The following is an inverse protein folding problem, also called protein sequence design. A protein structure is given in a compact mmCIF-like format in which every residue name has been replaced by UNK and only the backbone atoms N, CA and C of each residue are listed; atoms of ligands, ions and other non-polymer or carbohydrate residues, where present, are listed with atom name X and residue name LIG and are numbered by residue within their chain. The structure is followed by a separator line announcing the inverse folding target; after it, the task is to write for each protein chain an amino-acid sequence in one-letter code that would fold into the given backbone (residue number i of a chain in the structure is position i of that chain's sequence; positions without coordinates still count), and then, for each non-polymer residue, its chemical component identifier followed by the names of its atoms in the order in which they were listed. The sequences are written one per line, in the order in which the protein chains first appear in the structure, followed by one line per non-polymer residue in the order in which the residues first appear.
data_IF_119217337528
#
_entry.id   IF_119217337528
#
_cell.length_a   1.000
_cell.length_b   1.000
_cell.length_c   1.000
_cell.angle_alpha   90.00
_cell.angle_beta   90.00
_cell.angle_gamma   90.00
#
_symmetry.space_group_name_H-M   'P 1'
#
loop_
_entity.id
_entity.type
_entity.pdbx_description
1 polymer ?
#
# COMPACT_ATOMS: atom_id res chain seq x y z
N UNK A 1 -10.05 -23.77 3.08
CA UNK A 1 -10.84 -24.92 1.84
C UNK A 1 -9.62 -25.90 1.33
N UNK A 2 -8.59 -25.66 1.48
CA UNK A 2 -7.17 -27.07 1.12
C UNK A 2 -7.09 -28.37 1.87
N UNK A 3 -7.62 -27.96 3.52
CA UNK A 3 -7.49 -29.24 4.51
C UNK A 3 -8.95 -30.06 4.05
N UNK A 4 -9.65 -29.53 3.77
CA UNK A 4 -10.97 -29.93 3.32
C UNK A 4 -11.00 -30.94 1.94
N UNK A 5 -10.29 -30.29 1.16
CA UNK A 5 -9.98 -30.93 -0.18
C UNK A 5 -8.81 -32.16 0.00
N UNK A 6 -8.20 -32.09 0.88
CA UNK A 6 -7.03 -33.02 1.31
C UNK A 6 -8.00 -34.09 2.22
N UNK A 7 -8.55 -33.53 2.81
CA UNK A 7 -9.82 -34.92 3.96
C UNK A 7 -10.66 -35.74 2.57
N UNK A 8 -10.58 -34.91 1.75
CA UNK A 8 -11.99 -35.91 0.77
C UNK A 8 -10.98 -36.89 0.17
N UNK A 9 -9.84 -36.04 -0.33
CA UNK A 9 -8.84 -37.30 -0.71
C UNK A 9 -9.32 -37.75 -2.48
N UNK A 10 -10.24 -37.41 -2.99
CA UNK A 10 -10.06 -37.72 -4.49
C UNK A 10 -9.27 -36.80 -5.30
N UNK A 11 -8.56 -37.55 -6.64
CA UNK A 11 -7.49 -37.18 -7.47
C UNK A 11 -7.92 -35.84 -7.63
N UNK A 12 -9.48 -35.30 -8.13
CA UNK A 12 -10.22 -34.03 -8.82
C UNK A 12 -10.47 -33.51 -7.31
N UNK A 13 -10.10 -33.75 -6.24
CA UNK A 13 -10.43 -32.87 -4.80
C UNK A 13 -8.87 -32.03 -4.78
N UNK A 14 -8.18 -32.78 -4.59
CA UNK A 14 -6.18 -32.91 -4.72
C UNK A 14 -5.96 -31.52 -5.75
N UNK A 15 -6.70 -31.77 -6.87
CA UNK A 15 -5.96 -30.74 -7.97
C UNK A 15 -6.47 -29.31 -7.52
N UNK A 16 -7.79 -29.40 -6.98
CA UNK A 16 -8.38 -27.86 -6.93
C UNK A 16 -7.90 -27.08 -5.59
N UNK A 17 -6.77 -27.85 -5.28
CA UNK A 17 -5.69 -26.92 -4.32
C UNK A 17 -5.01 -25.43 -4.53
N UNK A 18 -5.38 -24.71 -3.79
CA UNK A 18 -4.73 -23.39 -4.17
C UNK A 18 -4.80 -22.81 -5.21
N UNK A 19 -6.34 -23.31 -6.08
CA UNK A 19 -7.26 -22.30 -7.02
C UNK A 19 -8.41 -21.95 -6.51
N UNK A 20 -8.82 -21.80 -5.21
CA UNK A 20 -10.30 -21.42 -5.40
C UNK A 20 -9.92 -19.87 -4.97
N UNK A 21 -8.98 -19.36 -4.26
CA UNK A 21 -8.74 -18.07 -3.86
C UNK A 21 -8.55 -17.03 -4.84
N UNK A 22 -7.38 -17.73 -5.98
CA UNK A 22 -7.38 -17.00 -6.61
C UNK A 22 -7.98 -17.04 -8.22
N UNK A 23 -9.52 -17.55 -8.19
CA UNK A 23 -10.61 -18.03 -8.97
C UNK A 23 -11.42 -17.07 -8.60
N UNK A 24 -11.19 -16.61 -7.64
CA UNK A 24 -12.73 -15.49 -6.32
C UNK A 24 -11.97 -14.19 -6.80
N UNK A 25 -10.43 -14.19 -7.01
CA UNK A 25 -10.03 -12.64 -7.03
C UNK A 25 -10.39 -12.16 -8.72
N UNK A 26 -10.15 -13.39 -9.45
CA UNK A 26 -10.57 -13.00 -10.68
C UNK A 26 -12.18 -12.69 -11.92
N UNK A 27 -12.69 -12.71 -10.40
CA UNK A 27 -14.68 -12.88 -10.42
C UNK A 27 -14.56 -10.87 -9.31
N UNK A 28 -13.83 -10.65 -8.67
CA UNK A 28 -13.84 -9.67 -8.31
C UNK A 28 -13.45 -8.29 -9.20
N UNK A 29 -12.32 -8.65 -9.85
CA UNK A 29 -11.82 -7.97 -10.58
C UNK A 29 -12.57 -7.65 -12.14
N UNK A 30 -13.20 -9.47 -12.04
CA UNK A 30 -13.96 -8.77 -13.57
C UNK A 30 -15.54 -7.97 -13.27
N UNK A 31 -15.99 -8.37 -11.71
CA UNK A 31 -16.77 -7.14 -11.16
C UNK A 31 -16.69 -5.56 -11.42
N UNK A 32 -15.19 -5.60 -10.92
CA UNK A 32 -14.72 -4.29 -10.90
C UNK A 32 -14.38 -3.36 -12.67
N UNK A 33 -13.94 -4.51 -13.32
CA UNK A 33 -14.29 -3.65 -14.89
C UNK A 33 -15.65 -3.42 -14.85
N UNK A 34 -16.81 -4.08 -14.94
CA UNK A 34 -17.86 -4.00 -15.07
C UNK A 34 -18.85 -2.86 -14.09
N UNK A 35 -18.06 -2.54 -13.10
CA UNK A 35 -18.40 -1.46 -12.29
C UNK A 35 -18.03 -0.09 -12.92
N UNK A 36 -16.68 0.44 -13.48
CA UNK A 36 -16.62 1.06 -13.75
C UNK A 36 -16.12 1.20 -15.47
N UNK A 37 -17.19 0.94 -16.10
CA UNK A 37 -17.08 0.82 -17.80
C UNK A 37 -18.70 1.30 -18.00
N UNK A 38 -18.72 1.78 -19.49
CA UNK A 38 -20.08 1.95 -19.80
C UNK A 38 -20.58 3.66 -19.39
N UNK A 39 -21.72 3.77 -20.33
CA UNK A 39 -22.06 5.30 -20.41
C UNK A 39 -22.05 6.46 -19.45
N UNK A 40 -22.48 5.87 -17.99
CA UNK A 40 -22.42 6.32 -16.74
C UNK A 40 -21.16 6.99 -16.21
N UNK A 41 -20.25 5.34 -16.39
CA UNK A 41 -18.64 6.16 -15.55
C UNK A 41 -17.78 6.75 -16.80
N UNK A 42 -18.35 6.85 -17.89
CA UNK A 42 -17.35 7.97 -19.03
C UNK A 42 -17.95 9.29 -18.98
N UNK A 43 -18.84 8.80 -18.46
CA UNK A 43 -19.90 10.99 -18.04
C UNK A 43 -19.08 11.38 -16.89
N UNK A 44 -18.80 10.20 -15.62
CA UNK A 44 -17.97 10.96 -14.55
C UNK A 44 -16.68 11.12 -15.07
N UNK A 45 -15.74 10.28 -15.89
CA UNK A 45 -14.24 10.30 -15.97
C UNK A 45 -14.47 12.07 -16.93
N UNK A 46 -14.78 12.07 -17.66
CA UNK A 46 -15.25 13.44 -18.39
C UNK A 46 -15.54 14.69 -17.41
N UNK A 47 -15.95 14.25 -15.73
CA UNK A 47 -16.01 15.51 -15.14
C UNK A 47 -14.84 15.49 -13.86
N UNK A 48 -13.66 14.33 -14.49
CA UNK A 48 -12.33 14.42 -13.52
C UNK A 48 -12.51 13.19 -12.52
N UNK A 49 -13.49 11.88 -12.75
CA UNK A 49 -13.41 11.19 -11.71
C UNK A 49 -12.22 9.93 -11.68
N UNK A 50 -12.24 9.70 -11.12
CA UNK A 50 -10.85 8.80 -11.21
C UNK A 50 -11.10 7.10 -10.41
N UNK A 51 -10.61 6.50 -11.37
CA UNK A 51 -10.96 4.93 -10.62
C UNK A 51 -10.48 4.90 -9.08
N UNK A 52 -11.05 4.30 -8.52
CA UNK A 52 -10.99 3.63 -7.12
C UNK A 52 -9.94 2.63 -7.43
N UNK A 53 -8.68 2.40 -7.51
CA UNK A 53 -8.15 0.86 -7.47
C UNK A 53 -8.30 0.16 -6.83
N UNK A 54 -8.84 -1.35 -6.97
CA UNK A 54 -8.72 -2.64 -6.05
C UNK A 54 -7.67 -3.11 -5.28
N UNK A 55 -7.74 -3.18 -4.22
CA UNK A 55 -7.09 -3.88 -3.14
C UNK A 55 -7.34 -4.93 -2.97
N UNK A 56 -5.88 -6.00 -2.98
CA UNK A 56 -6.01 -7.18 -2.81
C UNK A 56 -5.08 -7.25 -1.35
N UNK A 57 -5.85 -7.68 -0.53
CA UNK A 57 -5.29 -7.99 0.81
C UNK A 57 -4.88 -9.44 0.59
N UNK A 58 -3.73 -9.68 1.84
CA UNK A 58 -2.92 -11.10 2.28
C UNK A 58 -3.21 -12.12 0.69
N UNK A 59 -1.81 -11.44 0.18
CA UNK A 59 -1.57 -12.20 -1.10
C UNK A 59 0.07 -13.10 -0.47
N UNK A 60 0.09 -13.31 0.20
CA UNK A 60 0.86 -14.29 1.23
C UNK A 60 0.44 -15.61 1.25
N UNK A 61 1.83 -16.11 1.09
CA UNK A 61 1.40 -18.04 0.55
C UNK A 61 2.14 -18.66 1.65
N UNK A 62 0.94 -19.15 2.73
CA UNK A 62 1.05 -19.69 4.05
C UNK A 62 1.52 -21.11 3.27
N UNK A 63 1.31 -21.89 2.74
CA UNK A 63 1.69 -23.38 2.27
C UNK A 63 2.86 -23.48 1.67
N UNK A 64 3.96 -23.92 2.51
CA UNK A 64 5.06 -24.19 1.96
C UNK A 64 5.04 -24.79 0.47
N UNK A 65 4.17 -25.70 0.22
CA UNK A 65 3.88 -26.60 -1.13
C UNK A 65 3.51 -26.00 -2.66
N UNK A 66 3.36 -24.70 -2.44
CA UNK A 66 2.83 -23.18 -3.13
C UNK A 66 4.07 -22.49 -3.25
N UNK A 67 4.12 -22.04 -4.67
CA UNK A 67 5.08 -20.92 -4.85
C UNK A 67 4.65 -19.47 -4.09
N UNK A 68 5.21 -19.28 -3.51
CA UNK A 68 5.72 -17.76 -2.72
C UNK A 68 4.61 -16.75 -3.57
N UNK A 69 4.44 -17.03 -5.04
CA UNK A 69 3.74 -15.86 -5.50
C UNK A 69 2.28 -16.36 -6.33
N UNK A 70 2.00 -17.78 -5.70
CA UNK A 70 0.63 -18.04 -5.97
C UNK A 70 -0.33 -17.19 -6.27
N UNK A 71 -0.72 -16.29 -4.83
CA UNK A 71 -1.79 -15.17 -5.11
C UNK A 71 -1.23 -13.85 -5.74
N UNK A 72 -0.08 -13.98 -6.05
CA UNK A 72 0.70 -12.39 -6.94
C UNK A 72 0.31 -11.97 -8.27
N UNK A 73 1.40 -13.49 -8.57
CA UNK A 73 0.65 -13.40 -10.23
C UNK A 73 0.25 -13.35 -10.70
N UNK A 74 -1.24 -14.18 -10.56
CA UNK A 74 -2.39 -13.72 -11.47
C UNK A 74 -3.23 -12.64 -10.65
N UNK A 75 -3.21 -11.82 -9.94
CA UNK A 75 -3.92 -10.80 -9.33
C UNK A 75 -2.99 -9.35 -9.33
N UNK A 76 -2.25 -9.64 -9.97
CA UNK A 76 -1.51 -8.47 -10.72
C UNK A 76 -2.10 -7.81 -11.65
N UNK A 77 -2.84 -6.60 -11.85
CA UNK A 77 -3.62 -6.12 -12.88
C UNK A 77 -3.72 -4.71 -12.99
N UNK A 78 -4.26 -3.98 -14.19
CA UNK A 78 -4.30 -2.51 -13.78
C UNK A 78 -5.50 -1.89 -13.19
N UNK A 79 -4.76 -1.03 -12.43
CA UNK A 79 -5.52 -0.35 -11.16
C UNK A 79 -5.67 -0.79 -10.03
N UNK A 80 -5.12 -2.17 -9.87
CA UNK A 80 -4.82 -2.64 -8.56
C UNK A 80 -3.54 -2.61 -7.62
N UNK A 81 -3.83 -3.02 -6.31
CA UNK A 81 -3.02 -2.83 -5.30
C UNK A 81 -2.89 -3.61 -4.10
N UNK A 82 -1.83 -4.04 -3.73
CA UNK A 82 -1.53 -4.85 -2.75
C UNK A 82 -1.13 -4.80 -0.95
N UNK A 83 -1.66 -5.43 -0.03
CA UNK A 83 -1.05 -5.39 1.20
C UNK A 83 -0.62 -6.58 1.57
N UNK A 84 0.24 -6.60 2.78
CA UNK A 84 0.50 -8.02 3.41
C UNK A 84 1.11 -7.71 5.25
N UNK A 85 1.94 -8.28 5.49
CA UNK A 85 1.77 -8.63 7.39
C UNK A 85 3.05 -7.49 7.95
N UNK A 86 2.57 -7.01 8.78
CA UNK A 86 2.76 -6.10 9.57
C UNK A 86 4.15 -6.77 10.53
N UNK A 87 5.28 -5.31 10.65
CA UNK A 87 6.42 -5.28 11.64
C UNK A 87 5.94 -4.33 12.36
N UNK A 88 5.81 -4.62 13.57
CA UNK A 88 5.30 -4.04 14.97
C UNK A 88 6.95 -2.92 15.74
N UNK A 89 6.83 -1.88 15.29
CA UNK A 89 8.46 -1.48 15.96
C UNK A 89 7.97 -0.47 17.08
N UNK A 90 7.65 -1.43 18.63
CA UNK A 90 7.13 -0.87 19.62
C UNK A 90 8.64 0.67 19.97
N UNK A 91 7.70 1.98 19.82
CA UNK A 91 8.82 3.05 20.70
C UNK A 91 9.35 3.11 21.96
N UNK A 92 10.52 2.73 22.20
CA UNK A 92 11.39 2.62 23.26
C UNK A 92 12.40 3.63 24.01
N UNK A 93 12.18 4.41 24.02
CA UNK A 93 13.35 5.52 24.60
C UNK A 93 14.30 5.97 23.42
N UNK A 94 13.53 6.78 22.47
CA UNK A 94 14.47 7.43 21.75
C UNK A 94 14.77 9.20 21.75
N UNK A 95 16.38 9.20 21.56
CA UNK A 95 16.61 10.62 21.80
C UNK A 95 15.72 11.64 20.86
N UNK A 96 15.17 12.77 21.80
CA UNK A 96 14.30 13.22 21.08
C UNK A 96 14.44 15.06 21.83
N UNK A 97 14.45 15.84 19.87
CA UNK A 97 14.89 17.23 20.21
C UNK A 97 13.75 17.82 20.18
N UNK A 98 13.65 18.53 21.39
CA UNK A 98 12.31 19.71 21.65
C UNK A 98 13.00 21.46 20.80
N UNK A 99 11.94 21.55 19.97
CA UNK A 99 12.84 23.06 19.20
C UNK A 99 11.20 24.03 19.72
N UNK A 100 11.13 25.02 20.58
CA UNK A 100 10.47 26.00 21.49
C UNK A 100 10.61 27.11 20.29
N UNK A 101 9.16 27.43 19.80
CA UNK A 101 9.67 28.75 18.89
C UNK A 101 8.74 29.89 19.08
N UNK A 102 8.32 30.89 18.79
CA UNK A 102 7.28 31.82 18.65
C UNK A 102 6.19 31.77 18.27
N UNK A 103 6.08 31.06 16.81
CA UNK A 103 5.25 30.78 16.36
C UNK A 103 4.59 29.00 16.03
N UNK A 104 5.93 28.20 16.20
CA UNK A 104 5.87 26.60 16.23
C UNK A 104 6.60 26.32 17.27
N UNK A 105 6.22 24.65 18.06
CA UNK A 105 6.61 24.12 18.97
C UNK A 105 6.80 22.77 18.02
N UNK A 106 8.64 21.74 17.48
CA UNK A 106 8.55 20.82 17.34
C UNK A 106 9.20 20.47 18.44
N UNK A 107 8.93 18.47 17.99
CA UNK A 107 9.42 17.65 18.78
C UNK A 107 9.95 16.86 17.61
N UNK A 108 11.29 16.84 17.18
CA UNK A 108 12.17 15.63 16.21
C UNK A 108 12.48 14.44 16.93
N UNK A 109 12.04 13.61 16.28
CA UNK A 109 12.46 11.89 17.23
C UNK A 109 12.92 11.42 15.76
N UNK A 110 14.05 10.54 15.88
CA UNK A 110 14.41 9.67 15.23
C UNK A 110 14.14 8.05 15.38
N UNK A 111 13.64 7.58 14.92
CA UNK A 111 12.34 6.26 15.22
C UNK A 111 13.72 4.89 15.29
N UNK A 112 13.89 5.06 13.93
CA UNK A 112 15.70 3.98 13.45
C UNK A 112 16.48 4.89 12.35
N UNK A 113 17.22 3.93 11.81
CA UNK A 113 18.22 4.70 11.09
C UNK A 113 17.10 5.18 9.78
N UNK A 114 15.85 4.84 9.67
CA UNK A 114 15.57 4.82 8.50
C UNK A 114 14.18 5.35 8.62
N UNK A 115 13.75 5.97 9.85
CA UNK A 115 12.41 6.41 10.44
C UNK A 115 12.67 7.32 11.15
N UNK A 116 12.14 8.54 10.60
CA UNK A 116 11.71 9.97 11.61
C UNK A 116 10.62 10.36 11.48
N UNK A 117 10.18 10.89 12.34
CA UNK A 117 8.89 11.78 12.72
C UNK A 117 9.22 13.53 13.04
N UNK A 118 8.34 14.16 12.60
CA UNK A 118 8.70 15.44 13.40
C UNK A 118 7.04 16.05 13.58
N UNK A 119 6.97 16.23 15.17
CA UNK A 119 5.49 16.72 15.47
C UNK A 119 5.58 18.31 15.64
N UNK A 120 5.02 19.07 15.19
CA UNK A 120 4.57 20.60 14.84
C UNK A 120 3.01 20.79 15.61
N UNK A 121 3.61 21.55 16.93
CA UNK A 121 2.25 22.08 17.39
C UNK A 121 2.67 23.72 17.20
N UNK A 122 1.65 23.94 16.05
CA UNK A 122 1.43 25.89 15.32
C UNK A 122 0.68 26.31 16.44
N UNK A 123 1.42 27.53 17.03
CA UNK A 123 0.36 28.56 17.47
C UNK A 123 -1.01 28.67 17.16
N UNK A 124 -2.22 28.95 17.50
CA UNK A 124 -3.51 29.37 17.58
C UNK A 124 -4.06 27.99 16.09
N UNK A 125 -3.24 27.06 16.27
CA UNK A 125 -4.25 26.02 14.84
C UNK A 125 -4.64 24.66 16.25
N UNK A 126 -5.60 24.64 15.69
CA UNK A 126 -6.66 24.00 16.37
C UNK A 126 -5.82 21.85 16.10
N UNK A 127 -4.77 21.69 15.10
CA UNK A 127 -4.20 20.49 14.68
C UNK A 127 -2.56 20.44 15.41
N UNK A 128 -2.37 18.90 15.11
CA UNK A 128 -1.29 18.78 15.28
C UNK A 128 -0.29 18.16 13.91
N UNK A 129 0.66 18.56 13.87
CA UNK A 129 0.66 18.16 12.04
C UNK A 129 2.02 16.98 12.48
N UNK A 130 1.92 16.03 12.10
CA UNK A 130 3.40 14.58 12.02
C UNK A 130 3.77 14.62 11.10
N UNK A 131 4.22 14.80 10.49
CA UNK A 131 5.41 14.34 9.15
C UNK A 131 6.47 13.41 9.47
N UNK A 132 6.06 12.44 8.34
CA UNK A 132 6.80 10.90 8.64
C UNK A 132 7.98 10.69 7.52
N UNK A 133 9.05 10.79 7.70
CA UNK A 133 10.42 10.51 6.70
C UNK A 133 10.45 8.91 6.85
N UNK A 134 9.85 8.55 5.75
CA UNK A 134 10.34 7.02 5.96
C UNK A 134 11.25 6.94 4.80
N UNK A 135 12.78 6.50 4.89
CA UNK A 135 13.86 6.37 4.12
C UNK A 135 14.05 5.22 3.30
N UNK A 136 14.88 4.78 2.87
CA UNK A 136 15.21 3.50 2.73
C UNK A 136 15.05 2.19 3.52
N UNK A 137 13.85 1.55 3.52
CA UNK A 137 13.39 0.27 3.74
C UNK A 137 14.33 -0.92 3.36
N UNK A 138 15.10 -1.23 4.35
CA UNK A 138 15.96 -2.17 4.18
C UNK A 138 15.11 -3.38 4.00
N UNK A 139 15.74 -3.78 2.70
CA UNK A 139 15.47 -5.50 2.06
C UNK A 139 16.50 -6.72 1.96
N UNK A 140 17.74 -6.41 2.52
CA UNK A 140 18.40 -7.33 2.74
C UNK A 140 18.19 -8.61 3.01
N UNK A 141 17.54 -8.93 3.74
CA UNK A 141 16.76 -9.68 4.86
C UNK A 141 16.14 -10.72 3.66
N UNK A 142 16.10 -10.01 2.61
CA UNK A 142 14.87 -10.65 1.64
C UNK A 142 12.88 -10.98 2.37
N UNK A 143 12.78 -10.22 3.17
CA UNK A 143 11.61 -9.57 4.05
C UNK A 143 10.93 -8.52 3.41
N UNK A 144 9.62 -8.40 2.53
CA UNK A 144 9.41 -7.47 2.54
C UNK A 144 8.19 -6.83 3.39
N UNK A 145 8.38 -5.48 3.59
CA UNK A 145 8.19 -4.88 4.78
C UNK A 145 7.01 -3.69 4.24
N UNK A 146 5.81 -3.44 5.48
CA UNK A 146 4.77 -2.34 5.22
C UNK A 146 5.06 -1.38 6.37
N UNK A 147 5.54 -0.44 6.25
CA UNK A 147 5.95 0.89 7.71
C UNK A 147 4.37 1.32 8.22
N UNK A 148 4.04 0.90 8.98
CA UNK A 148 2.22 1.61 9.75
C UNK A 148 2.60 2.47 10.62
N UNK A 149 1.51 4.03 10.98
CA UNK A 149 1.60 4.58 11.54
C UNK A 149 0.63 3.97 12.39
N UNK A 150 0.75 4.10 14.06
CA UNK A 150 -0.37 3.26 14.79
C UNK A 150 -0.41 4.18 15.65
N UNK A 151 -1.91 5.23 16.06
CA UNK A 151 -2.15 6.25 16.99
C UNK A 151 -3.32 5.48 18.19
N UNK A 152 -2.87 5.30 19.34
CA UNK A 152 -3.93 4.48 20.08
C UNK A 152 -4.58 5.41 21.27
N UNK A 153 -5.59 5.57 21.26
CA UNK A 153 -6.33 6.73 22.29
C UNK A 153 -7.45 5.41 23.39
N UNK A 154 -7.88 6.26 24.20
CA UNK A 154 -8.88 5.49 25.47
C UNK A 154 -10.42 5.58 24.41
N UNK A 155 -9.75 6.31 23.65
CA UNK A 155 -11.98 6.06 23.02
C UNK A 155 -12.32 4.69 22.68
N UNK A 156 -13.62 4.96 23.00
CA UNK A 156 -14.52 3.07 22.72
C UNK A 156 -15.23 3.19 21.68
N UNK A 157 -14.59 2.80 20.75
CA UNK A 157 -15.07 3.22 19.19
C UNK A 157 -15.94 1.98 18.96
N UNK A 158 -16.12 1.00 19.85
CA UNK A 158 -16.72 -0.28 19.47
C UNK A 158 -16.74 -1.08 18.10
N UNK A 159 -15.83 -1.07 17.59
CA UNK A 159 -15.25 -1.96 16.12
C UNK A 159 -15.40 -0.68 14.91
N UNK A 160 -15.93 0.35 15.30
CA UNK A 160 -16.32 1.08 14.61
C UNK A 160 -15.25 2.53 14.65
N UNK A 161 -15.54 2.73 12.91
CA UNK A 161 -14.56 4.07 12.37
C UNK A 161 -15.33 4.30 11.44
N UNK A 162 -14.67 5.36 10.47
CA UNK A 162 -15.13 5.87 9.40
C UNK A 162 -14.08 6.98 8.55
N UNK A 163 -14.51 6.24 7.23
CA UNK A 163 -13.33 6.38 6.09
C UNK A 163 -13.89 7.38 5.29
N UNK A 164 -12.96 8.36 4.48
CA UNK A 164 -13.93 8.86 3.25
C UNK A 164 -13.62 8.27 2.16
N UNK A 165 -14.95 8.49 1.11
CA UNK A 165 -15.43 8.02 -0.11
C UNK A 165 -14.50 9.18 -1.52
N UNK A 166 -13.38 8.66 -1.57
CA UNK A 166 -12.44 9.77 -2.83
C UNK A 166 -12.90 11.23 -2.19
N UNK A 167 -12.51 11.93 -0.86
CA UNK A 167 -12.24 12.91 -0.70
C UNK A 167 -13.81 13.22 0.04
N UNK A 168 -14.68 12.79 -0.26
CA UNK A 168 -16.08 13.32 -0.22
C UNK A 168 -16.75 12.76 1.13
N UNK A 169 -18.08 11.94 1.01
CA UNK A 169 -19.04 11.30 2.27
C UNK A 169 -17.96 10.14 3.16
N UNK A 170 -18.28 10.31 4.44
CA UNK A 170 -17.34 9.45 5.64
C UNK A 170 -18.72 8.25 5.51
N UNK A 171 -18.06 7.50 5.07
CA UNK A 171 -18.58 5.57 5.49
C UNK A 171 -18.15 4.99 6.95
N UNK A 172 -19.38 4.77 7.45
CA UNK A 172 -18.99 3.95 8.31
C UNK A 172 -18.34 2.53 8.05
N UNK A 173 -17.63 2.41 8.51
CA UNK A 173 -16.86 0.78 8.82
C UNK A 173 -17.30 0.23 10.23
N UNK A 174 -17.36 -1.21 9.95
CA UNK A 174 -17.55 -1.88 11.00
C UNK A 174 -16.06 -3.32 11.00
N UNK A 175 -14.92 -3.57 12.10
CA UNK A 175 -14.22 -4.00 11.89
C UNK A 175 -15.12 -5.72 11.78
N UNK A 176 -14.75 -6.92 10.98
CA UNK A 176 -15.11 -7.39 10.85
C UNK A 176 -16.83 -8.16 10.15
N UNK A 177 -17.00 -6.87 9.30
CA UNK A 177 -18.34 -7.45 8.98
C UNK A 177 -18.50 -6.47 7.39
N UNK A 178 -19.31 -7.06 6.92
CA UNK A 178 -19.97 -6.96 5.79
C UNK A 178 -21.62 -6.82 5.85
N UNK A 179 -22.32 -5.46 5.26
CA UNK A 179 -23.33 -5.05 4.75
C UNK A 179 -23.82 -6.09 4.48
N UNK A 180 -23.67 -6.85 3.32
CA UNK A 180 -24.63 -7.52 2.02
C UNK A 180 -24.12 -8.61 2.18
N UNK A 181 -23.31 -9.81 2.68
CA UNK A 181 -23.29 -10.23 3.39
C UNK A 181 -22.74 -11.21 5.01
N UNK A 182 -22.95 -11.86 5.37
CA UNK A 182 -22.12 -13.06 6.20
C UNK A 182 -20.90 -13.24 6.08
N UNK A 183 -19.79 -12.41 6.42
CA UNK A 183 -18.59 -12.47 6.24
C UNK A 183 -18.03 -14.10 7.14
N UNK A 184 -16.97 -14.64 6.68
CA UNK A 184 -15.92 -15.40 7.28
C UNK A 184 -14.67 -14.91 7.54
N UNK A 185 -14.43 -14.58 8.70
CA UNK A 185 -12.95 -13.97 8.88
C UNK A 185 -12.33 -14.82 8.79
N UNK A 186 -11.45 -14.62 7.45
CA UNK A 186 -9.86 -15.80 7.21
C UNK A 186 -9.17 -14.69 7.24
N UNK A 187 -9.01 -13.41 7.40
CA UNK A 187 -7.88 -12.23 7.32
C UNK A 187 -8.11 -10.90 7.99
N UNK A 188 -7.97 -11.14 9.71
CA UNK A 188 -8.73 -10.32 10.56
C UNK A 188 -7.90 -8.61 10.62
N UNK A 189 -6.80 -8.76 10.04
CA UNK A 189 -6.18 -7.47 9.42
C UNK A 189 -6.76 -6.99 8.32
N UNK A 190 -6.02 -7.62 7.19
CA UNK A 190 -6.01 -6.93 5.95
C UNK A 190 -7.43 -6.65 4.99
N UNK A 191 -8.05 -7.62 5.68
CA UNK A 191 -9.70 -7.12 5.10
C UNK A 191 -10.50 -5.86 5.91
N UNK A 192 -9.57 -5.80 6.84
CA UNK A 192 -10.23 -4.19 7.59
C UNK A 192 -9.72 -3.10 6.98
N UNK A 193 -9.06 -3.36 6.00
CA UNK A 193 -8.12 -2.01 5.33
C UNK A 193 -9.13 -1.62 4.53
N UNK A 194 -8.94 0.05 4.35
CA UNK A 194 -10.11 0.68 3.57
C UNK A 194 -8.67 1.55 2.96
N UNK A 195 -9.14 1.99 1.75
CA UNK A 195 -8.59 3.73 1.29
C UNK A 195 -9.12 4.71 1.77
N UNK A 196 -7.87 5.76 1.92
CA UNK A 196 -8.37 7.15 2.91
C UNK A 196 -7.76 7.99 1.94
N UNK A 197 -8.26 8.84 1.21
CA UNK A 197 -7.70 10.08 0.17
C UNK A 197 -8.14 11.38 1.21
N UNK A 198 -8.62 11.73 2.51
CA UNK A 198 -8.86 12.80 3.00
C UNK A 198 -8.31 12.48 4.26
N UNK A 199 -9.66 11.58 5.20
CA UNK A 199 -9.10 11.27 6.62
C UNK A 199 -9.83 10.43 7.06
N UNK A 200 -9.60 9.67 8.23
CA UNK A 200 -10.33 8.59 8.69
C UNK A 200 -10.94 8.99 10.75
N UNK A 201 -11.73 8.75 11.34
CA UNK A 201 -12.11 9.43 12.24
C UNK A 201 -12.82 8.18 13.36
N UNK A 202 -12.47 8.11 14.14
CA UNK A 202 -13.12 7.20 15.51
C UNK A 202 -14.54 8.42 16.27
N UNK A 203 -15.02 7.35 16.51
CA UNK A 203 -15.12 8.43 17.83
C UNK A 203 -16.40 7.63 19.12
N UNK A 204 -16.29 8.44 20.53
CA UNK A 204 -17.44 7.91 21.14
C UNK A 204 -18.38 8.85 21.70
N UNK A 205 -19.27 8.20 22.45
CA UNK A 205 -20.35 9.35 23.19
C UNK A 205 -20.13 10.76 23.56
N UNK A 206 -18.68 10.88 23.54
CA UNK A 206 -18.21 12.54 23.97
C UNK A 206 -17.22 13.13 23.35
N UNK A 207 -16.34 12.52 22.33
CA UNK A 207 -14.98 12.70 21.44
C UNK A 207 -15.21 12.16 20.46
N UNK A 208 -14.43 12.78 19.47
CA UNK A 208 -13.94 12.16 17.87
C UNK A 208 -12.28 12.57 18.41
N UNK A 209 -11.89 11.80 17.66
CA UNK A 209 -10.33 11.71 17.15
C UNK A 209 -10.66 11.50 15.50
N UNK A 210 -9.74 12.42 15.02
CA UNK A 210 -9.91 12.38 13.69
C UNK A 210 -8.38 12.78 12.83
N UNK A 211 -7.83 11.52 11.51
CA UNK A 211 -6.83 11.99 11.08
C UNK A 211 -6.69 12.29 9.58
N UNK A 212 -6.39 13.66 9.22
CA UNK A 212 -6.24 14.11 7.83
C UNK A 212 -5.52 13.20 7.25
N UNK A 213 -5.25 13.28 6.13
CA UNK A 213 -3.98 12.54 5.05
C UNK A 213 -3.57 13.83 4.03
N UNK A 214 -2.08 13.49 3.69
CA UNK A 214 -1.80 14.24 2.48
C UNK A 214 -1.65 13.85 1.37
N UNK A 215 -1.86 12.68 1.27
CA UNK A 215 -2.34 11.86 0.22
C UNK A 215 -3.19 10.53 0.24
N UNK A 216 -3.49 9.91 -0.39
CA UNK A 216 -4.01 8.70 -0.54
C UNK A 216 -3.13 7.78 0.28
N UNK A 217 -3.74 7.16 1.32
CA UNK A 217 -3.46 5.22 1.66
C UNK A 217 -4.24 4.48 2.13
N UNK A 218 -3.57 3.56 2.74
CA UNK A 218 -4.51 2.47 3.44
C UNK A 218 -4.49 3.00 4.87
N UNK A 219 -5.65 2.51 5.50
CA UNK A 219 -5.82 2.77 6.95
C UNK A 219 -7.20 1.99 7.28
N UNK A 220 -7.12 1.50 8.71
CA UNK A 220 -8.23 1.00 9.45
C UNK A 220 -8.40 1.13 11.07
N UNK A 221 -8.85 0.83 11.60
CA UNK A 221 -8.83 0.73 13.40
C UNK A 221 -9.11 -1.02 13.78
N UNK A 222 -7.91 -1.42 13.79
CA UNK A 222 -7.80 -2.75 14.05
C UNK A 222 -7.93 -3.63 15.95
N UNK A 223 -8.05 -2.44 16.66
CA UNK A 223 -8.63 -2.31 17.62
C UNK A 223 -9.24 -1.57 18.08
N UNK A 224 -10.18 -1.44 19.21
CA UNK A 224 -10.62 0.21 19.68
C UNK A 224 -9.81 1.09 20.16
N UNK A 225 -10.09 2.21 19.66
CA UNK A 225 -9.65 3.58 20.29
C UNK A 225 -8.30 3.40 19.48
N UNK A 226 -7.89 2.77 18.61
CA UNK A 226 -6.54 2.65 17.69
C UNK A 226 -6.93 3.10 16.08
N UNK A 227 -6.30 4.23 15.48
CA UNK A 227 -6.19 4.34 14.22
C UNK A 227 -4.97 3.54 13.66
N UNK A 228 -4.92 3.04 12.52
CA UNK A 228 -3.60 2.74 11.82
C UNK A 228 -3.34 2.96 10.14
N UNK A 229 -2.48 3.43 9.87
CA UNK A 229 -2.16 4.27 8.50
C UNK A 229 -0.60 4.05 7.66
N UNK A 230 -0.90 3.18 6.93
CA UNK A 230 0.57 2.17 5.74
C UNK A 230 0.81 3.80 5.17
N UNK A 231 1.94 4.24 5.93
CA UNK A 231 2.78 5.17 5.03
C UNK A 231 3.91 4.57 4.07
N UNK A 232 4.09 3.60 3.87
CA UNK A 232 5.16 3.20 2.83
C UNK A 232 5.33 1.42 3.07
N UNK A 233 5.26 1.05 1.91
CA UNK A 233 5.71 -0.26 1.69
C UNK A 233 6.75 -0.96 0.44
N UNK A 234 7.30 -1.72 0.81
CA UNK A 234 8.42 -2.14 0.42
C UNK A 234 8.92 -3.59 -0.41
N UNK A 235 8.37 -4.42 -1.31
CA UNK A 235 8.56 -5.78 -1.55
C UNK A 235 10.33 -6.15 -1.58
N UNK A 236 10.16 -6.71 -1.10
CA UNK A 236 12.19 -7.71 -1.00
C UNK A 236 12.26 -8.19 -2.48
N UNK A 237 11.11 -8.34 -3.76
CA UNK A 237 11.73 -8.64 -5.18
C UNK A 237 12.44 -7.38 -5.36
N UNK A 238 11.52 -6.24 -5.34
CA UNK A 238 12.00 -4.69 -5.92
C UNK A 238 13.11 -4.07 -5.11
N UNK A 239 14.20 -4.15 -6.39
CA UNK A 239 14.99 -3.42 -6.91
C UNK A 239 14.56 -1.80 -7.14
N UNK A 240 14.65 -0.88 -6.45
CA UNK A 240 15.36 0.09 -6.69
C UNK A 240 16.54 0.63 -7.76
N UNK A 241 15.91 1.25 -8.96
CA UNK A 241 17.24 1.39 -9.68
C UNK A 241 17.72 2.62 -8.97
N UNK A 242 19.46 2.00 -8.80
CA UNK A 242 20.64 2.90 -8.09
C UNK A 242 19.97 3.81 -7.98
N UNK A 243 20.54 5.11 -6.14
CA UNK A 243 20.12 6.25 -6.36
C UNK A 243 20.23 7.23 -7.07
N UNK A 244 20.74 7.67 -7.77
CA UNK A 244 20.92 7.95 -9.37
C UNK A 244 20.66 7.87 -10.46
N UNK A 245 19.86 7.19 -10.66
CA UNK A 245 19.07 6.49 -11.69
C UNK A 245 17.06 6.38 -11.03
N UNK A 246 16.61 7.34 -12.00
CA UNK A 246 14.70 7.56 -12.19
C UNK A 246 14.15 6.50 -13.20
N UNK A 247 13.25 6.06 -12.56
CA UNK A 247 12.18 5.76 -13.46
C UNK A 247 11.20 6.40 -14.17
N UNK A 248 11.51 7.17 -15.61
CA UNK A 248 10.62 8.42 -16.41
C UNK A 248 9.26 7.90 -16.85
N UNK A 249 9.30 6.79 -17.23
CA UNK A 249 8.02 6.06 -18.46
C UNK A 249 8.35 4.63 -18.10
N UNK A 250 6.99 4.01 -17.66
CA UNK A 250 6.75 2.66 -17.84
C UNK A 250 5.39 2.71 -18.24
N UNK A 251 5.36 2.61 -19.59
CA UNK A 251 3.93 2.38 -20.23
C UNK A 251 3.78 0.99 -21.26
N UNK A 252 2.50 0.20 -20.89
CA UNK A 252 2.26 -0.21 -22.24
C UNK A 252 1.57 0.22 -23.42
N UNK A 253 1.81 0.08 -24.75
CA UNK A 253 1.74 0.87 -26.06
C UNK A 253 0.50 -0.70 -26.38
N UNK A 254 -0.33 0.22 -27.62
CA UNK A 254 -1.59 -0.93 -27.91
C UNK A 254 -0.87 -1.94 -28.89
N UNK A 255 0.68 -2.10 -29.17
CA UNK A 255 0.60 -3.69 -29.67
C UNK A 255 1.46 -4.39 -28.59
N UNK A 256 1.39 -4.00 -27.41
CA UNK A 256 1.45 -5.23 -26.16
C UNK A 256 3.01 -4.90 -25.91
N UNK A 257 3.97 -4.03 -26.52
CA UNK A 257 5.35 -3.67 -26.29
C UNK A 257 5.11 -2.81 -24.73
N UNK A 258 5.94 -2.52 -23.70
CA UNK A 258 6.31 -1.81 -22.80
C UNK A 258 7.57 -0.52 -23.18
N UNK A 259 6.81 1.03 -23.04
CA UNK A 259 8.45 1.48 -23.30
C UNK A 259 8.66 1.76 -21.55
N UNK A 260 9.82 1.84 -22.19
CA UNK A 260 10.59 2.00 -20.59
C UNK A 260 11.69 3.06 -20.45
N UNK A 261 11.82 4.13 -19.87
CA UNK A 261 12.91 5.45 -19.83
C UNK A 261 13.12 5.56 -18.48
N UNK A 262 14.16 5.26 -18.52
CA UNK A 262 15.70 5.51 -16.97
C UNK A 262 16.57 6.59 -17.75
N UNK A 263 16.40 7.27 -16.44
CA UNK A 263 16.95 8.66 -16.65
C UNK A 263 18.35 8.46 -15.62
N UNK A 264 19.46 9.07 -16.04
CA UNK A 264 20.33 9.76 -15.22
C UNK A 264 19.65 10.70 -14.10
N UNK A 265 20.06 11.14 -13.11
CA UNK A 265 19.85 12.08 -12.03
C UNK A 265 20.73 13.27 -12.12
N UNK A 266 22.03 13.05 -11.91
CA UNK A 266 22.89 13.50 -11.91
C UNK A 266 24.00 13.90 -13.36
N UNK A 267 24.39 15.38 -13.75
CA UNK A 267 25.22 15.16 -14.86
C UNK A 267 26.45 14.62 -14.28
N UNK A 268 27.50 14.92 -15.63
CA UNK A 268 28.93 14.23 -15.17
C UNK A 268 29.62 15.52 -14.60
N UNK A 269 30.34 14.93 -13.19
CA UNK A 269 30.86 15.92 -12.01
C UNK A 269 29.79 16.71 -11.45
N UNK A 270 28.99 16.09 -11.90
CA UNK A 270 27.64 17.30 -10.42
C UNK A 270 28.19 16.71 -8.91
N UNK A 271 28.04 15.65 -8.40
CA UNK A 271 28.19 14.99 -7.49
C UNK A 271 29.46 13.96 -7.47
N UNK A 272 30.36 13.77 -6.51
CA UNK A 272 31.38 13.24 -6.53
C UNK A 272 31.49 11.46 -6.57
N UNK A 273 30.05 11.29 -5.78
CA UNK A 273 29.85 9.80 -5.65
C UNK A 273 28.56 9.16 -6.51
N UNK A 274 27.91 10.63 -6.87
CA UNK A 274 26.37 9.87 -7.38
C UNK A 274 26.65 10.01 -9.11
N UNK A 275 27.44 10.50 -9.87
CA UNK A 275 27.70 11.08 -10.97
C UNK A 275 28.34 9.91 -12.04
N UNK A 276 28.58 8.86 -10.90
CA UNK A 276 28.80 7.34 -11.68
C UNK A 276 28.57 7.14 -12.57
N UNK A 277 29.04 5.97 -13.15
CA UNK A 277 28.07 4.92 -13.76
C UNK A 277 27.38 4.12 -13.01
N UNK A 278 26.36 4.01 -13.42
CA UNK A 278 24.69 3.22 -12.82
C UNK A 278 25.23 1.78 -14.01
N UNK A 279 24.39 0.96 -13.13
CA UNK A 279 23.79 -0.26 -13.68
C UNK A 279 22.51 -0.71 -12.85
N UNK A 280 21.59 -0.53 -13.94
CA UNK A 280 20.00 -1.10 -13.72
C UNK A 280 19.99 -2.71 -13.91
N UNK A 281 19.67 -3.38 -13.31
CA UNK A 281 19.30 -4.61 -13.61
C UNK A 281 17.67 -5.12 -14.19
N UNK A 282 17.30 -5.07 -15.34
CA UNK A 282 16.15 -4.93 -15.43
C UNK A 282 15.10 -6.05 -15.41
N UNK A 283 16.05 -7.29 -15.12
CA UNK A 283 15.43 -9.15 -14.81
C UNK A 283 15.08 -8.77 -12.95
N UNK A 284 16.04 -7.61 -12.40
CA UNK A 284 15.27 -7.51 -10.70
C UNK A 284 14.28 -6.45 -10.77
N UNK A 285 14.35 -5.28 -11.84
CA UNK A 285 12.98 -4.56 -11.82
C UNK A 285 11.68 -5.04 -12.43
N UNK A 286 11.79 -5.64 -13.15
CA UNK A 286 10.96 -6.65 -13.79
C UNK A 286 11.07 -8.51 -13.24
N UNK A 287 11.28 -8.47 -12.43
CA UNK A 287 11.55 -10.10 -11.33
C UNK A 287 10.39 -10.91 -11.78
N UNK A 288 9.07 -10.47 -12.63
CA UNK A 288 7.71 -11.40 -12.85
C UNK A 288 7.37 -11.03 -14.30
N UNK A 289 8.23 -10.60 -15.08
CA UNK A 289 8.00 -10.45 -16.57
C UNK A 289 9.13 -11.05 -16.75
N UNK A 290 8.91 -11.95 -17.88
CA UNK A 290 9.46 -12.49 -19.11
C UNK A 290 10.35 -11.38 -20.06
N UNK A 291 11.07 -10.81 -19.71
CA UNK A 291 11.76 -10.30 -21.14
C UNK A 291 12.28 -10.65 -22.26
N UNK A 292 11.41 -11.18 -23.76
CA UNK A 292 11.59 -11.94 -24.58
C UNK A 292 12.51 -10.95 -25.33
N UNK A 293 12.26 -9.26 -25.49
CA UNK A 293 13.07 -8.93 -26.46
C UNK A 293 13.64 -7.49 -25.66
N UNK A 294 14.45 -7.21 -25.89
CA UNK A 294 14.76 -5.71 -25.76
C UNK A 294 15.71 -4.34 -26.49
N UNK A 295 15.33 -3.41 -26.98
CA UNK A 295 15.45 -3.04 -27.86
C UNK A 295 15.50 -1.65 -27.62
N UNK A 296 17.12 -0.91 -27.29
CA UNK A 296 17.64 0.58 -27.43
C UNK A 296 16.95 1.30 -28.45
N UNK A 297 16.03 2.31 -28.13
CA UNK A 297 15.59 3.31 -29.20
C UNK A 297 16.00 4.94 -28.41
N UNK A 298 16.25 5.59 -29.50
CA UNK A 298 16.81 6.57 -29.65
C UNK A 298 15.87 7.63 -28.96
N UNK A 299 16.16 9.03 -29.00
CA UNK A 299 14.70 9.68 -28.07
C UNK A 299 13.83 10.34 -29.29
N UNK A 300 12.72 9.26 -29.28
CA UNK A 300 11.39 9.93 -29.99
C UNK A 300 10.41 8.93 -30.11
N UNK A 301 10.92 7.62 -29.94
CA UNK A 301 10.30 6.45 -29.71
C UNK A 301 10.77 5.38 -30.10
#
# INVERSE_FOLDING_TARGET
MDKMLEKNGTPEALDLRGKAAVSQAALAHQLYQKKFSGPRWEALVKKGAKKQRLLWASTSVNNPAYSDTLYVAPLIGPDTVRSHLFVFLVMMFLPLTVIRGPLVDEVHQQLNPWISQVTRVYKGKEHVEVEFIVGNIPIEDGVAKEVVTQISSSLKSDKTFYTDSSGRDYIKRIRDYRSDWKLEVTQPVAGNYYPINHGIYLQDSQKEFSVMVDRAIGGSSIVDGQVELMLHRIDSSYSLPPDHVALLTLQELDDGNVLLRLAHLYEVGEDKDLSGVSTVELKKLFCHVLIHLFEKQVKGG
#
